data_IF_904697501422
#
_entry.id   IF_904697501422
#
_cell.length_a   1.000
_cell.length_b   1.000
_cell.length_c   1.000
_cell.angle_alpha   90.00
_cell.angle_beta   90.00
_cell.angle_gamma   90.00
#
_symmetry.space_group_name_H-M   'P 1'
#
loop_
_entity.id
_entity.type
_entity.pdbx_description
1 polymer ?
#
# COMPACT_ATOMS: atom_id res chain seq x y z
N UNK A 1 10.42 -5.63 8.76
CA UNK A 1 11.33 -4.95 9.23
C UNK A 1 10.48 -4.44 9.97
N UNK A 2 10.28 -4.60 11.88
CA UNK A 2 9.16 -4.04 12.14
C UNK A 2 9.84 -2.54 12.44
N UNK A 3 9.22 -1.57 13.49
CA UNK A 3 9.18 -0.29 13.88
C UNK A 3 9.93 -0.77 15.19
N UNK A 4 11.51 -0.07 15.39
CA UNK A 4 12.36 -0.07 16.17
C UNK A 4 11.59 1.19 17.42
N UNK A 5 12.02 1.26 18.72
CA UNK A 5 11.02 1.70 19.80
C UNK A 5 10.85 3.10 19.44
N UNK A 6 12.03 3.62 19.03
CA UNK A 6 12.08 5.24 18.90
C UNK A 6 10.66 5.58 17.62
N UNK A 7 10.40 4.90 16.24
CA UNK A 7 9.41 4.64 16.10
C UNK A 7 8.31 4.98 16.05
N UNK A 8 7.57 3.70 17.17
CA UNK A 8 7.09 3.15 17.74
C UNK A 8 6.21 4.37 18.73
N UNK A 9 7.05 5.12 19.73
CA UNK A 9 6.67 6.07 20.52
C UNK A 9 6.67 7.21 19.70
N UNK A 10 7.26 7.87 18.20
CA UNK A 10 7.20 9.07 17.66
C UNK A 10 5.70 9.14 17.25
N UNK A 11 5.38 7.95 16.68
CA UNK A 11 4.22 7.65 15.90
C UNK A 11 2.53 7.56 16.99
N UNK A 12 2.91 7.27 18.25
CA UNK A 12 2.20 7.26 19.86
C UNK A 12 1.83 8.84 19.24
N UNK A 13 3.26 9.29 19.59
CA UNK A 13 3.20 10.80 20.22
C UNK A 13 2.20 11.60 18.94
N UNK A 14 2.65 11.41 18.12
CA UNK A 14 2.42 12.35 16.81
C UNK A 14 1.73 11.49 15.74
N UNK A 15 0.32 11.00 15.78
CA UNK A 15 -0.44 10.43 15.32
C UNK A 15 -0.82 10.83 13.80
N UNK A 16 -0.77 12.35 14.03
CA UNK A 16 -2.06 12.87 12.92
C UNK A 16 -0.18 12.94 11.39
N UNK A 17 0.95 12.29 12.03
CA UNK A 17 1.86 12.49 10.95
C UNK A 17 2.15 11.55 10.37
N UNK A 18 1.19 10.01 10.77
CA UNK A 18 1.55 9.02 10.16
C UNK A 18 0.13 8.11 9.76
N UNK A 19 0.03 7.29 8.68
CA UNK A 19 -1.37 6.71 8.11
C UNK A 19 -1.56 5.53 8.81
N UNK A 20 -2.95 5.92 9.13
CA UNK A 20 -3.53 4.71 9.66
C UNK A 20 -4.31 3.41 8.80
N UNK A 21 -3.21 2.33 9.23
CA UNK A 21 -3.64 1.54 8.11
C UNK A 21 -5.19 0.72 8.48
N UNK A 22 -5.80 1.20 10.02
CA UNK A 22 -6.90 0.40 9.55
C UNK A 22 -8.40 1.64 8.43
N UNK A 23 -8.13 2.32 8.52
CA UNK A 23 -8.74 3.48 8.26
C UNK A 23 -8.54 4.10 6.17
N UNK A 24 -7.27 2.94 5.97
CA UNK A 24 -7.26 3.33 4.79
C UNK A 24 -6.55 4.77 3.97
N UNK A 25 -6.30 4.53 2.73
CA UNK A 25 -5.98 5.84 2.19
C UNK A 25 -6.90 7.21 2.61
N UNK A 26 -6.44 8.13 3.20
CA UNK A 26 -7.06 9.41 3.32
C UNK A 26 -7.17 10.37 2.18
N UNK A 27 -6.33 10.63 1.31
CA UNK A 27 -5.71 11.46 -0.17
C UNK A 27 -6.38 10.59 -1.44
N UNK A 28 -7.21 11.33 -2.27
CA UNK A 28 -7.66 10.90 -3.54
C UNK A 28 -6.66 9.99 -3.80
N UNK A 29 -6.68 8.79 -4.72
CA UNK A 29 -5.63 7.93 -5.61
C UNK A 29 -4.61 8.96 -6.73
N UNK A 30 -5.87 9.86 -7.26
CA UNK A 30 -5.53 10.70 -8.33
C UNK A 30 -4.64 11.69 -8.26
N UNK A 31 -4.77 12.44 -6.95
CA UNK A 31 -4.14 13.34 -6.75
C UNK A 31 -2.52 13.14 -6.97
N UNK A 32 -1.50 13.76 -7.49
CA UNK A 32 -0.31 14.25 -8.06
C UNK A 32 -0.15 13.21 -9.01
N UNK A 33 -1.01 12.76 -10.11
CA UNK A 33 -0.93 11.57 -11.09
C UNK A 33 -1.76 12.59 -11.94
N UNK A 34 -0.89 13.35 -12.76
CA UNK A 34 -1.51 14.27 -13.90
C UNK A 34 -2.01 13.35 -15.12
N UNK A 35 -1.76 12.26 -15.60
CA UNK A 35 -2.12 11.68 -16.69
C UNK A 35 -2.73 10.44 -15.86
N UNK A 36 -3.00 10.75 -14.83
CA UNK A 36 -4.23 9.27 -14.47
C UNK A 36 -3.21 8.02 -13.77
N UNK A 37 -3.98 7.62 -12.91
CA UNK A 37 -3.40 6.34 -12.30
C UNK A 37 -3.95 4.49 -13.45
N UNK A 38 -2.81 4.05 -13.81
CA UNK A 38 -3.37 2.88 -14.53
C UNK A 38 -3.84 2.08 -13.66
N UNK A 39 -5.35 1.15 -13.60
CA UNK A 39 -5.69 0.00 -12.94
C UNK A 39 -5.21 -0.91 -12.76
N UNK A 40 -5.08 -1.68 -11.73
CA UNK A 40 -4.52 -2.98 -11.64
C UNK A 40 -5.56 -3.54 -12.31
N UNK A 41 -5.64 -4.80 -12.89
CA UNK A 41 -6.42 -5.74 -13.65
C UNK A 41 -6.17 -7.45 -13.15
N UNK A 42 -6.98 -7.55 -13.18
CA UNK A 42 -7.68 -8.91 -12.43
C UNK A 42 -7.74 -9.91 -13.17
N UNK A 43 -6.65 -11.14 -13.05
CA UNK A 43 -6.97 -12.02 -13.85
C UNK A 43 -8.01 -12.62 -13.77
N UNK A 44 -8.68 -12.95 -13.15
CA UNK A 44 -9.96 -14.05 -13.12
C UNK A 44 -10.48 -13.13 -12.51
N UNK A 45 -12.45 -13.12 -12.70
CA UNK A 45 -13.48 -13.36 -11.67
C UNK A 45 -13.59 -13.84 -11.01
N UNK A 46 -14.66 -13.09 -9.62
CA UNK A 46 -14.85 -13.82 -8.56
C UNK A 46 -15.12 -15.05 -8.51
N UNK A 47 -16.39 -15.64 -9.43
CA UNK A 47 -16.69 -16.44 -9.72
C UNK A 47 -16.06 -17.98 -10.47
N UNK A 48 -15.08 -17.25 -11.49
CA UNK A 48 -13.93 -18.31 -11.90
C UNK A 48 -13.09 -18.87 -10.33
N UNK A 49 -12.83 -17.75 -9.85
CA UNK A 49 -11.91 -18.27 -8.77
C UNK A 49 -12.77 -19.20 -7.54
N UNK A 50 -13.81 -19.02 -7.28
CA UNK A 50 -14.69 -19.79 -6.56
C UNK A 50 -14.75 -21.32 -7.12
N UNK A 51 -14.79 -21.67 -8.70
CA UNK A 51 -14.81 -22.74 -9.79
C UNK A 51 -13.09 -23.33 -9.16
N UNK A 52 -12.26 -22.17 -9.43
CA UNK A 52 -10.95 -23.05 -9.25
C UNK A 52 -10.40 -23.31 -7.68
N UNK A 53 -11.37 -23.00 -6.71
CA UNK A 53 -11.53 -23.44 -5.49
C UNK A 53 -10.11 -22.82 -4.62
N UNK A 54 -9.99 -21.52 -5.27
CA UNK A 54 -9.12 -20.62 -4.43
C UNK A 54 -9.21 -19.75 -3.26
N UNK A 55 -8.75 -20.43 -2.18
CA UNK A 55 -8.90 -19.93 -0.77
C UNK A 55 -8.46 -18.67 -0.78
N UNK A 56 -9.61 -18.02 -0.01
CA UNK A 56 -10.24 -16.87 0.28
C UNK A 56 -9.02 -15.37 0.20
N UNK A 57 -8.13 -16.22 1.18
CA UNK A 57 -6.90 -15.15 1.22
C UNK A 57 -5.69 -15.36 0.24
N UNK A 58 -6.13 -15.88 -0.85
CA UNK A 58 -5.04 -16.11 -1.99
C UNK A 58 -5.76 -15.80 -3.31
N UNK A 59 -6.95 -15.16 -3.39
CA UNK A 59 -7.97 -14.33 -4.26
C UNK A 59 -7.45 -13.14 -4.66
N UNK A 60 -5.91 -12.46 -4.76
CA UNK A 60 -5.31 -11.06 -4.93
C UNK A 60 -5.22 -11.46 -6.61
N UNK A 61 -4.25 -10.04 -6.97
CA UNK A 61 -4.07 -10.14 -8.33
C UNK A 61 -3.15 -11.09 -8.95
N UNK A 62 -2.25 -11.61 -8.08
CA UNK A 62 -1.13 -13.24 -8.35
C UNK A 62 -2.02 -14.08 -8.20
N UNK A 63 -3.15 -14.16 -7.84
CA UNK A 63 -3.93 -15.96 -8.07
C UNK A 63 -3.81 -16.63 -8.99
N UNK A 64 -3.58 -16.24 -10.43
CA UNK A 64 -2.97 -16.94 -11.47
C UNK A 64 -1.76 -17.56 -11.41
N UNK A 65 -0.76 -17.21 -10.91
CA UNK A 65 0.56 -18.01 -10.40
C UNK A 65 0.28 -18.66 -9.37
N UNK A 66 -0.72 -18.44 -8.77
CA UNK A 66 -1.04 -19.51 -7.28
C UNK A 66 -2.06 -21.12 -8.16
N UNK A 67 -2.37 -20.67 -8.88
CA UNK A 67 -3.24 -21.44 -9.49
C UNK A 67 -2.59 -22.45 -10.05
N UNK A 68 -1.44 -22.03 -11.24
CA UNK A 68 -0.55 -22.71 -11.66
C UNK A 68 0.45 -23.55 -10.72
N UNK A 69 1.20 -23.26 -9.25
CA UNK A 69 1.64 -24.23 -8.46
C UNK A 69 0.34 -25.05 -7.67
N UNK A 70 -0.81 -24.78 -7.42
CA UNK A 70 -1.91 -26.07 -7.32
C UNK A 70 -1.64 -27.02 -7.93
N UNK A 71 -1.69 -26.53 -9.64
CA UNK A 71 -2.00 -27.79 -10.32
C UNK A 71 -0.49 -28.50 -10.76
N UNK A 72 0.58 -27.92 -10.60
CA UNK A 72 1.97 -28.36 -10.54
C UNK A 72 1.91 -29.45 -9.42
N UNK A 73 1.78 -28.84 -8.17
CA UNK A 73 1.78 -29.45 -6.86
C UNK A 73 0.60 -30.86 -6.97
N UNK A 74 -0.43 -31.03 -7.73
CA UNK A 74 -1.51 -31.94 -7.64
C UNK A 74 -0.83 -32.79 -8.87
N UNK A 75 -0.18 -32.38 -10.00
CA UNK A 75 0.88 -33.08 -10.57
C UNK A 75 1.55 -34.29 -10.24
N UNK A 76 2.89 -33.93 -9.40
CA UNK A 76 4.41 -34.05 -8.70
C UNK A 76 3.95 -34.55 -7.28
N UNK A 77 2.67 -34.91 -6.50
CA UNK A 77 2.72 -35.26 -5.21
C UNK A 77 3.10 -36.53 -5.48
N UNK A 78 4.60 -36.69 -4.41
CA UNK A 78 4.55 -36.17 -3.29
C UNK A 78 5.77 -35.36 -3.57
N UNK A 79 6.64 -35.74 -5.09
CA UNK A 79 7.88 -34.53 -4.84
C UNK A 79 7.66 -33.18 -5.33
N UNK A 80 6.24 -32.99 -4.83
CA UNK A 80 6.23 -30.59 -5.75
C UNK A 80 7.75 -30.29 -5.73
N UNK A 81 8.15 -30.49 -4.12
CA UNK A 81 9.14 -29.32 -4.15
C UNK A 81 10.32 -29.48 -4.66
N UNK A 82 10.83 -30.43 -5.50
CA UNK A 82 11.62 -30.13 -6.52
C UNK A 82 11.33 -30.23 -7.49
N UNK A 83 9.76 -30.33 -8.06
CA UNK A 83 9.79 -30.10 -9.62
C UNK A 83 8.67 -28.61 -9.95
N UNK A 84 8.17 -28.00 -8.78
CA UNK A 84 7.37 -27.22 -8.77
C UNK A 84 7.90 -25.51 -8.30
N UNK A 85 9.45 -25.82 -8.25
CA UNK A 85 10.01 -24.53 -8.20
C UNK A 85 9.76 -22.96 -8.86
N UNK A 86 9.86 -23.47 -10.23
CA UNK A 86 9.58 -22.31 -10.96
C UNK A 86 8.11 -21.57 -10.74
N UNK A 87 6.99 -22.49 -10.70
CA UNK A 87 5.74 -21.81 -10.23
C UNK A 87 5.37 -21.15 -9.16
N UNK A 88 6.48 -21.64 -8.39
CA UNK A 88 6.33 -20.73 -7.00
C UNK A 88 6.76 -19.93 -6.71
N UNK A 89 8.08 -19.85 -7.38
CA UNK A 89 8.93 -18.49 -7.63
C UNK A 89 8.58 -17.44 -8.01
N UNK A 90 7.60 -17.39 -9.35
CA UNK A 90 6.82 -16.55 -10.20
C UNK A 90 5.78 -16.32 -9.32
N UNK A 91 5.20 -17.01 -8.50
CA UNK A 91 3.93 -16.46 -7.66
C UNK A 91 5.06 -15.69 -6.37
N UNK A 92 6.08 -16.41 -5.57
CA UNK A 92 6.20 -15.34 -4.90
C UNK A 92 6.77 -13.92 -5.19
N UNK A 93 7.05 -14.23 -6.74
CA UNK A 93 7.94 -12.99 -6.92
C UNK A 93 6.54 -11.70 -7.52
N UNK A 94 5.40 -12.36 -7.60
CA UNK A 94 4.37 -11.68 -8.03
C UNK A 94 3.83 -11.21 -6.56
N UNK A 95 3.93 -11.58 -5.69
CA UNK A 95 3.02 -11.07 -3.89
C UNK A 95 4.43 -10.50 -2.89
N UNK A 96 5.46 -11.00 -3.94
CA UNK A 96 6.66 -9.52 -3.71
C UNK A 96 6.36 -8.28 -4.18
N UNK A 97 5.86 -7.98 -5.53
CA UNK A 97 5.48 -7.05 -6.28
C UNK A 97 4.49 -6.30 -5.49
N UNK A 98 3.27 -7.09 -5.06
CA UNK A 98 2.46 -6.46 -4.72
C UNK A 98 2.35 -5.68 -3.30
N UNK A 99 3.47 -6.42 -2.05
CA UNK A 99 4.02 -6.34 -1.11
C UNK A 99 4.54 -4.65 -1.25
N UNK A 100 5.19 -4.51 -2.71
CA UNK A 100 6.49 -2.93 -2.53
C UNK A 100 5.22 -2.16 -2.86
N UNK A 101 3.67 -2.38 -3.67
CA UNK A 101 3.20 -1.39 -4.02
C UNK A 101 2.46 -1.16 -2.99
N UNK A 102 2.16 -1.71 -1.64
CA UNK A 102 1.40 -1.69 -0.20
C UNK A 102 2.44 -0.67 0.19
N UNK A 103 4.15 -1.01 0.55
CA UNK A 103 4.66 0.27 0.89
C UNK A 103 4.93 1.82 0.38
N UNK A 104 4.57 1.17 -1.19
CA UNK A 104 4.46 2.93 -1.78
C UNK A 104 3.45 3.64 -1.13
N UNK A 105 2.03 3.06 -1.19
CA UNK A 105 1.25 3.74 -1.03
C UNK A 105 0.86 4.53 0.44
N UNK A 106 1.25 3.25 1.42
CA UNK A 106 1.94 4.01 2.70
C UNK A 106 2.98 5.13 2.77
N UNK A 107 4.18 4.95 1.86
CA UNK A 107 5.30 5.98 2.22
C UNK A 107 4.38 7.42 1.45
N UNK A 108 3.44 7.05 0.23
CA UNK A 108 2.90 8.25 -0.56
C UNK A 108 2.08 8.84 0.45
N UNK A 109 0.84 8.30 0.93
CA UNK A 109 0.33 9.25 2.26
C UNK A 109 0.74 9.58 3.35
N UNK A 110 1.89 9.13 3.81
CA UNK A 110 3.04 9.80 4.61
C UNK A 110 3.53 10.68 4.20
N UNK A 111 4.22 11.11 3.14
CA UNK A 111 4.53 12.22 2.79
C UNK A 111 3.77 13.11 2.76
N UNK A 112 2.22 13.26 2.01
CA UNK A 112 1.26 13.26 1.41
C UNK A 112 0.61 14.49 3.55
N UNK A 113 0.32 13.93 4.38
CA UNK A 113 0.34 13.85 5.92
C UNK A 113 1.44 14.96 5.68
N UNK A 114 2.60 14.78 5.74
CA UNK A 114 3.90 15.54 6.03
C UNK A 114 3.46 17.12 5.22
N UNK A 115 3.32 16.96 4.26
CA UNK A 115 3.14 17.83 3.47
C UNK A 115 2.21 18.61 3.88
N UNK A 116 0.81 18.12 4.04
CA UNK A 116 -0.61 18.85 4.65
C UNK A 116 0.23 19.70 5.98
N UNK A 117 0.94 19.09 6.72
CA UNK A 117 1.13 19.83 7.89
C UNK A 117 2.29 20.95 8.22
N UNK A 118 3.21 20.98 6.95
CA UNK A 118 4.17 21.96 6.43
C UNK A 118 3.30 23.00 6.08
N UNK A 119 1.94 22.71 5.20
CA UNK A 119 1.18 23.78 4.46
C UNK A 119 0.62 24.78 5.84
N UNK A 120 -0.03 23.66 6.38
CA UNK A 120 -0.72 24.07 7.45
C UNK A 120 -0.15 25.39 8.53
N UNK A 121 1.12 24.66 9.02
CA UNK A 121 2.15 25.36 9.55
C UNK A 121 2.31 26.76 8.85
N UNK A 122 2.78 26.61 7.93
CA UNK A 122 3.06 27.47 6.86
C UNK A 122 1.74 29.11 6.96
N UNK A 123 0.61 28.35 6.69
CA UNK A 123 -0.46 29.32 6.95
C UNK A 123 -0.83 29.81 7.85
N UNK A 124 -0.65 29.61 9.43
CA UNK A 124 -0.76 29.84 10.39
C UNK A 124 0.43 30.86 10.61
N UNK A 125 1.41 30.30 10.19
CA UNK A 125 2.55 31.61 10.41
C UNK A 125 2.56 33.10 9.60
N UNK A 126 1.78 32.49 8.11
CA UNK A 126 1.27 34.06 7.73
C UNK A 126 0.49 34.64 8.02
N UNK A 127 -0.31 34.06 8.82
CA UNK A 127 -1.58 34.62 9.46
C UNK A 127 -1.37 35.66 10.02
N UNK A 128 -0.40 35.03 11.43
CA UNK A 128 0.07 35.81 12.74
C UNK A 128 0.68 36.88 12.26
N UNK A 129 1.84 36.74 11.12
CA UNK A 129 2.44 37.90 10.65
C UNK A 129 1.88 38.78 10.12
N UNK A 130 1.06 38.75 9.30
CA UNK A 130 -0.18 39.59 8.85
C UNK A 130 -0.89 40.53 9.79
N UNK A 131 -1.25 39.29 11.17
CA UNK A 131 -1.72 40.13 12.28
C UNK A 131 -1.19 41.26 12.70
N UNK A 132 0.26 40.48 13.00
CA UNK A 132 1.12 41.74 13.32
C UNK A 132 1.72 42.85 12.64
N UNK A 133 1.57 42.88 11.55
CA UNK A 133 1.87 44.20 10.73
C UNK A 133 0.62 44.88 10.75
N UNK A 134 -0.65 44.46 10.93
CA UNK A 134 -1.82 45.25 11.01
C UNK A 134 -1.69 46.02 12.04
N UNK A 135 -1.56 45.63 13.27
CA UNK A 135 -1.45 45.85 14.44
C UNK A 135 0.04 47.16 14.66
N UNK A 136 0.75 47.09 13.85
CA UNK A 136 2.04 48.47 13.94
C UNK A 136 1.59 49.76 12.72
N UNK A 137 0.57 49.25 12.19
CA UNK A 137 0.18 50.36 11.42
C UNK A 137 -0.84 51.21 11.67
N UNK A 138 -1.73 51.18 12.79
CA UNK A 138 -2.74 51.91 13.32
C UNK A 138 -2.12 52.64 14.32
#
# INVERSE_FOLDING_TARGET
MGLNISGAIDRARYPERYPDKAKGPTFDPMYGFPDGRKPKVAPYTEEEMQLLNIPHEKRDYCAHYFRAVMLCTQQYWPSQYAYCEPERHAWEQCEIKNKIDDAKEYERELRLLRRRLRKEEKTKQTSTHNEETASNEE
#
